data_IF_051852707595
#
_entry.id   IF_051852707595
#
_cell.length_a   1.000
_cell.length_b   1.000
_cell.length_c   1.000
_cell.angle_alpha   90.00
_cell.angle_beta   90.00
_cell.angle_gamma   90.00
#
_symmetry.space_group_name_H-M   'P 1'
#
loop_
_entity.id
_entity.type
_entity.pdbx_description
1 polymer ?
#
# COMPACT_ATOMS: atom_id res chain seq x y z
N UNK A 1 67.43 11.68 -45.38
CA UNK A 1 66.03 11.35 -45.34
C UNK A 1 65.74 11.39 -43.53
N UNK A 2 64.17 12.13 -43.65
CA UNK A 2 63.87 12.41 -42.46
C UNK A 2 62.51 11.10 -42.44
N UNK A 3 62.52 10.46 -41.53
CA UNK A 3 61.40 9.56 -41.23
C UNK A 3 60.44 10.57 -40.12
N UNK A 4 58.87 10.84 -40.60
CA UNK A 4 57.74 11.22 -39.86
C UNK A 4 57.25 9.86 -39.26
N UNK A 5 57.43 9.85 -37.61
CA UNK A 5 56.61 8.95 -36.80
C UNK A 5 55.34 9.55 -36.98
N UNK A 6 53.77 8.50 -37.37
CA UNK A 6 52.64 8.79 -36.95
C UNK A 6 52.49 8.86 -35.66
N UNK A 7 52.43 9.14 -34.50
CA UNK A 7 51.61 9.05 -33.52
C UNK A 7 49.87 8.57 -33.61
N UNK A 8 49.31 7.78 -34.02
CA UNK A 8 48.08 7.23 -33.98
C UNK A 8 47.17 7.35 -32.04
N UNK A 9 47.17 8.86 -31.46
CA UNK A 9 45.90 8.87 -30.56
C UNK A 9 44.81 7.98 -30.26
N UNK A 10 44.94 6.85 -29.73
CA UNK A 10 43.82 6.13 -29.52
C UNK A 10 43.04 6.85 -28.22
N UNK A 11 41.63 7.59 -28.32
CA UNK A 11 40.84 8.33 -27.99
C UNK A 11 40.06 7.21 -27.49
N UNK A 12 40.25 6.33 -26.34
CA UNK A 12 39.37 5.57 -25.84
C UNK A 12 38.29 6.39 -24.88
N UNK A 13 36.76 7.03 -26.14
CA UNK A 13 35.43 7.02 -25.01
C UNK A 13 35.17 6.36 -23.88
N UNK A 14 35.00 6.48 -22.92
CA UNK A 14 34.27 5.68 -21.61
C UNK A 14 33.24 6.27 -21.63
N UNK A 15 32.21 5.15 -22.77
CA UNK A 15 30.60 5.99 -22.17
C UNK A 15 30.30 5.02 -20.79
N UNK A 16 30.31 5.90 -19.98
CA UNK A 16 29.44 6.12 -19.19
C UNK A 16 27.90 5.99 -18.89
N UNK A 17 27.64 4.38 -19.09
CA UNK A 17 26.04 3.97 -19.15
C UNK A 17 26.06 4.21 -17.77
N UNK A 18 25.37 5.71 -17.78
CA UNK A 18 24.12 5.55 -16.42
C UNK A 18 22.89 4.66 -16.16
N UNK A 19 23.58 3.54 -15.72
CA UNK A 19 21.94 2.76 -15.38
C UNK A 19 21.33 3.50 -14.42
N UNK A 20 20.28 4.27 -15.24
CA UNK A 20 18.99 4.70 -14.30
C UNK A 20 18.47 3.55 -13.85
N UNK A 21 18.62 3.44 -12.57
CA UNK A 21 17.94 2.04 -11.66
C UNK A 21 16.64 2.56 -11.47
N UNK A 22 15.77 1.93 -12.03
CA UNK A 22 14.22 2.04 -11.84
C UNK A 22 13.85 2.41 -10.76
N UNK A 23 12.63 3.40 -10.20
CA UNK A 23 12.95 3.60 -8.41
C UNK A 23 12.16 2.29 -8.20
N UNK A 24 13.23 1.94 -6.70
CA UNK A 24 12.64 1.07 -6.39
C UNK A 24 11.36 1.21 -5.19
N UNK A 25 10.50 0.30 -5.88
CA UNK A 25 9.33 0.84 -4.91
C UNK A 25 9.45 0.13 -3.43
N UNK A 26 8.69 1.08 -2.74
CA UNK A 26 9.07 1.33 -1.41
C UNK A 26 8.77 0.08 -0.56
N UNK A 27 9.01 -0.87 0.42
CA UNK A 27 8.67 -1.73 1.36
C UNK A 27 7.42 -1.35 2.45
N UNK A 28 6.18 -1.94 2.46
CA UNK A 28 5.58 -1.03 3.67
C UNK A 28 5.96 -2.19 5.05
N UNK A 29 6.59 -2.89 4.93
CA UNK A 29 7.42 -4.13 5.82
C UNK A 29 7.05 -2.93 6.85
N UNK A 30 6.94 -3.54 8.65
CA UNK A 30 7.51 -2.66 10.10
C UNK A 30 6.17 -3.01 10.84
N UNK A 31 6.46 -2.49 11.99
CA UNK A 31 5.38 -2.32 13.13
C UNK A 31 4.85 -1.00 12.84
N UNK A 32 4.10 -0.49 12.80
CA UNK A 32 2.72 0.38 12.80
C UNK A 32 2.14 0.40 14.12
N UNK A 33 2.28 1.92 14.27
CA UNK A 33 0.88 2.65 15.47
C UNK A 33 0.12 4.04 15.26
N UNK A 34 -1.07 3.96 14.96
CA UNK A 34 -1.98 4.88 15.12
C UNK A 34 -1.59 5.85 15.52
N UNK A 35 -1.44 7.05 14.96
CA UNK A 35 -1.45 8.46 15.00
C UNK A 35 -2.80 9.10 14.92
N UNK A 36 -3.45 9.35 16.38
CA UNK A 36 -4.63 10.26 16.26
C UNK A 36 -4.80 11.64 15.86
N UNK A 37 -3.68 12.19 16.18
CA UNK A 37 -3.58 13.52 15.96
C UNK A 37 -3.51 13.87 14.29
N UNK A 38 -3.07 13.40 13.59
CA UNK A 38 -2.50 13.10 12.25
C UNK A 38 -3.90 12.53 11.06
N UNK A 39 -4.54 11.98 11.88
CA UNK A 39 -5.88 11.04 11.21
C UNK A 39 -7.00 12.10 11.58
N UNK A 40 -7.68 11.33 10.54
CA UNK A 40 -9.91 12.26 10.51
C UNK A 40 -10.76 11.35 9.76
N UNK A 41 -11.77 11.46 10.28
CA UNK A 41 -13.06 10.74 10.22
C UNK A 41 -12.96 9.18 10.81
N UNK A 42 -12.35 9.08 11.49
CA UNK A 42 -12.78 7.81 11.96
C UNK A 42 -13.20 7.08 13.21
N UNK A 43 -13.67 5.69 13.37
CA UNK A 43 -14.75 5.91 14.48
C UNK A 43 -13.68 6.13 16.17
N UNK A 44 -15.10 6.41 16.83
CA UNK A 44 -14.57 6.90 18.61
C UNK A 44 -13.62 5.88 19.05
N UNK A 45 -13.36 6.34 19.23
CA UNK A 45 -11.94 5.60 20.32
C UNK A 45 -10.96 4.56 19.90
N UNK A 46 -10.61 4.77 18.49
CA UNK A 46 -9.92 4.35 17.58
C UNK A 46 -8.46 4.19 18.18
N UNK A 47 -8.18 2.95 18.66
CA UNK A 47 -6.42 2.70 18.63
C UNK A 47 -6.24 1.62 17.54
N UNK A 48 -4.56 1.88 17.09
CA UNK A 48 -4.85 0.68 15.94
C UNK A 48 -3.33 0.50 16.17
N UNK A 49 -3.17 -0.89 16.36
CA UNK A 49 -0.74 -1.43 15.67
C UNK A 49 -1.36 -2.63 14.65
N UNK A 50 -0.20 -2.16 13.67
CA UNK A 50 -0.16 -3.09 13.24
C UNK A 50 1.06 -3.96 12.84
N UNK A 51 1.32 -5.10 12.12
CA UNK A 51 2.87 -6.02 11.23
C UNK A 51 2.46 -5.58 10.14
N UNK A 52 2.98 -5.13 9.07
CA UNK A 52 3.05 -5.22 8.15
C UNK A 52 4.20 -6.20 7.71
N UNK A 53 4.27 -6.92 6.93
CA UNK A 53 5.26 -8.21 6.20
C UNK A 53 5.12 -7.93 4.61
N UNK A 54 5.85 -7.70 3.70
CA UNK A 54 6.01 -6.84 2.64
C UNK A 54 6.80 -7.59 1.75
N UNK A 55 6.89 -8.91 1.18
CA UNK A 55 8.04 -9.49 0.37
C UNK A 55 7.51 -9.87 -1.82
N UNK A 56 8.40 -8.95 -2.29
CA UNK A 56 7.53 -8.87 -3.54
C UNK A 56 6.12 -8.23 -3.99
N UNK A 57 5.62 -9.15 -4.62
CA UNK A 57 4.17 -8.90 -4.97
C UNK A 57 3.09 -8.90 -3.64
N UNK A 58 3.65 -9.40 -1.84
CA UNK A 58 3.08 -9.69 -1.47
C UNK A 58 2.59 -9.47 -0.23
N UNK A 59 1.99 -8.29 0.07
CA UNK A 59 1.66 -8.03 1.32
C UNK A 59 0.94 -8.38 2.90
N UNK A 60 1.27 -8.72 3.82
CA UNK A 60 0.53 -9.54 4.75
C UNK A 60 0.16 -8.36 5.69
N UNK A 61 -0.97 -8.20 6.25
CA UNK A 61 -0.97 -7.68 7.18
C UNK A 61 -1.37 -8.16 9.14
N UNK A 62 -1.19 -7.97 9.83
CA UNK A 62 -1.65 -8.26 10.79
C UNK A 62 -2.10 -6.97 11.64
N UNK A 63 -3.30 -6.73 12.26
CA UNK A 63 -3.51 -5.79 13.21
C UNK A 63 -4.67 -5.82 13.92
N UNK A 64 -3.99 -5.23 15.46
CA UNK A 64 -5.02 -5.03 16.78
C UNK A 64 -5.85 -3.76 16.46
N UNK A 65 -7.03 -3.56 16.51
CA UNK A 65 -8.39 -2.33 16.35
C UNK A 65 -8.78 -2.70 17.74
N UNK A 66 -8.91 -1.16 18.11
CA UNK A 66 -9.77 -0.83 19.37
C UNK A 66 -10.56 0.50 19.23
N UNK A 67 -12.11 0.13 19.55
CA UNK A 67 -12.65 1.32 18.90
C UNK A 67 -13.24 1.34 20.21
N UNK A 68 -14.07 2.31 20.66
CA UNK A 68 -15.84 2.03 21.47
C UNK A 68 -16.94 1.38 21.89
N UNK A 69 -16.66 0.46 20.54
CA UNK A 69 -17.45 -0.74 20.07
C UNK A 69 -16.49 -1.94 20.33
N UNK A 70 -15.33 -1.96 20.96
CA UNK A 70 -14.68 -3.43 21.51
C UNK A 70 -13.33 -3.15 20.54
N UNK A 71 -13.33 -4.72 20.64
CA UNK A 71 -11.33 -5.07 20.33
C UNK A 71 -11.77 -6.46 18.92
N UNK A 72 -10.78 -5.89 18.10
CA UNK A 72 -10.55 -7.00 17.21
C UNK A 72 -9.29 -6.88 16.44
N UNK A 73 -8.82 -8.46 16.36
CA UNK A 73 -7.36 -8.81 15.55
C UNK A 73 -7.97 -8.65 14.14
N UNK A 74 -7.20 -8.10 13.06
CA UNK A 74 -7.29 -8.22 11.45
C UNK A 74 -6.30 -8.59 11.16
N UNK A 75 -6.26 -10.39 10.23
CA UNK A 75 -5.72 -10.37 9.24
C UNK A 75 -5.94 -10.78 7.76
N UNK A 76 -5.06 -9.42 7.00
CA UNK A 76 -5.27 -9.92 5.78
C UNK A 76 -3.93 -10.06 5.20
N UNK A 77 -4.02 -10.71 3.60
CA UNK A 77 -3.32 -10.53 2.81
C UNK A 77 -3.46 -10.29 1.53
N UNK A 78 -2.90 -9.67 0.47
CA UNK A 78 -2.81 -8.76 -0.38
C UNK A 78 -1.93 -8.96 -1.22
N UNK A 79 -2.16 -9.94 -3.07
CA UNK A 79 -1.39 -9.54 -3.90
C UNK A 79 -1.56 -8.83 -5.11
N UNK A 80 -0.36 -7.88 -5.15
CA UNK A 80 -0.17 -6.77 -5.87
C UNK A 80 -0.17 -7.24 -7.23
N UNK A 81 -0.80 -7.83 -7.79
CA UNK A 81 -0.90 -8.32 -9.14
C UNK A 81 -1.81 -7.76 -10.39
N UNK A 82 -2.96 -7.16 -9.48
CA UNK A 82 -3.99 -6.27 -9.93
C UNK A 82 -4.65 -7.06 -10.47
N UNK A 83 -4.83 -8.43 -10.03
CA UNK A 83 -5.97 -9.31 -9.96
C UNK A 83 -7.21 -9.58 -9.15
N UNK A 84 -8.07 -9.86 -9.68
CA UNK A 84 -9.44 -9.91 -8.95
C UNK A 84 -9.10 -11.57 -7.94
N UNK A 85 -9.65 -10.99 -6.76
CA UNK A 85 -9.54 -12.23 -6.13
C UNK A 85 -10.57 -12.88 -5.03
N UNK A 86 -11.41 -13.17 -4.82
CA UNK A 86 -12.46 -13.41 -3.67
C UNK A 86 -11.53 -13.34 -2.23
N UNK A 87 -12.38 -12.81 -1.48
CA UNK A 87 -12.61 -12.73 -0.11
C UNK A 87 -14.25 -12.62 0.73
N UNK A 88 -13.62 -13.61 1.84
CA UNK A 88 -14.93 -13.50 2.71
C UNK A 88 -15.04 -12.14 3.33
N UNK A 89 -15.98 -11.27 3.40
CA UNK A 89 -16.38 -10.21 4.41
C UNK A 89 -16.94 -10.55 5.98
N UNK A 90 -16.56 -9.91 6.47
CA UNK A 90 -16.77 -10.34 7.98
C UNK A 90 -18.20 -10.24 8.24
N UNK A 91 -19.26 -9.51 7.63
CA UNK A 91 -20.41 -9.11 7.87
C UNK A 91 -21.07 -8.49 6.62
N UNK A 92 -22.19 -8.70 6.36
CA UNK A 92 -23.16 -9.96 6.78
C UNK A 92 -22.57 -11.00 6.56
N UNK A 93 -23.00 -12.32 6.89
CA UNK A 93 -22.79 -13.55 7.26
C UNK A 93 -22.80 -14.28 5.62
N UNK A 94 -23.53 -13.90 4.96
CA UNK A 94 -23.92 -14.11 3.42
C UNK A 94 -23.42 -13.61 2.76
N UNK A 95 -22.39 -12.58 2.88
CA UNK A 95 -21.95 -11.66 2.43
C UNK A 95 -20.54 -12.52 1.38
N UNK A 96 -20.61 -12.35 0.21
CA UNK A 96 -19.17 -12.25 -0.87
C UNK A 96 -18.51 -11.02 -1.33
N UNK A 97 -17.20 -11.54 -1.03
CA UNK A 97 -16.52 -10.29 -1.41
C UNK A 97 -15.53 -10.52 -2.88
N UNK A 98 -15.17 -9.52 -2.89
CA UNK A 98 -13.95 -9.10 -4.67
C UNK A 98 -12.97 -8.05 -3.91
N UNK A 99 -12.12 -8.55 -4.10
CA UNK A 99 -10.65 -7.84 -3.84
C UNK A 99 -9.74 -7.52 -4.43
N UNK A 100 -8.98 -6.42 -4.99
CA UNK A 100 -8.45 -6.32 -5.75
C UNK A 100 -7.16 -5.09 -5.81
N UNK A 101 -5.99 -5.99 -5.36
CA UNK A 101 -4.60 -4.85 -5.44
C UNK A 101 -3.73 -4.66 -6.17
N UNK A 102 -3.11 -3.37 -6.37
CA UNK A 102 -1.97 -3.42 -7.54
C UNK A 102 -0.81 -2.04 -6.91
N UNK A 103 0.21 -1.79 -7.25
CA UNK A 103 1.02 -0.73 -7.12
C UNK A 103 0.08 0.20 -7.80
N UNK A 104 0.36 1.77 -7.01
CA UNK A 104 0.05 3.11 -8.21
C UNK A 104 0.94 3.19 -9.06
N UNK A 105 -0.01 4.08 -10.65
CA UNK A 105 1.11 4.43 -11.40
C UNK A 105 2.54 4.65 -11.06
N UNK A 106 2.74 5.99 -10.09
CA UNK A 106 3.56 6.11 -10.01
C UNK A 106 5.00 5.09 -9.01
N UNK A 107 4.26 4.10 -8.91
CA UNK A 107 5.15 2.77 -8.19
C UNK A 107 5.17 3.63 -6.68
N UNK A 108 4.74 4.37 -5.84
CA UNK A 108 5.35 5.00 -4.96
C UNK A 108 4.20 4.81 -3.31
N UNK A 109 3.11 3.56 -3.60
CA UNK A 109 1.68 3.36 -2.97
C UNK A 109 1.41 2.02 -3.64
N UNK A 110 0.63 1.25 -2.60
CA UNK A 110 -0.35 0.66 -3.12
C UNK A 110 -2.12 0.91 -3.26
N UNK A 111 -2.86 0.25 -4.03
CA UNK A 111 -4.31 0.62 -3.65
C UNK A 111 -5.00 -0.94 -3.64
N UNK A 112 -5.89 -1.06 -2.95
CA UNK A 112 -6.57 -1.91 -2.27
C UNK A 112 -8.25 -1.47 -2.63
N UNK A 113 -8.84 -2.31 -3.37
CA UNK A 113 -10.09 -1.74 -3.61
C UNK A 113 -10.75 -3.67 -3.00
N UNK A 114 -11.77 -3.41 -2.53
CA UNK A 114 -12.88 -4.13 -1.87
C UNK A 114 -13.94 -4.02 -2.49
N UNK A 115 -14.77 -5.07 -3.13
CA UNK A 115 -16.59 -4.86 -3.46
C UNK A 115 -17.02 -6.06 -2.32
N UNK A 116 -17.93 -5.82 -1.44
CA UNK A 116 -19.27 -6.67 -1.16
C UNK A 116 -20.58 -6.49 -1.44
N UNK A 117 -20.68 -7.74 -1.89
CA UNK A 117 -21.70 -8.06 -2.21
C UNK A 117 -22.78 -8.80 -1.65
N UNK A 118 -23.94 -8.75 -1.40
CA UNK A 118 -25.34 -9.66 -0.64
C UNK A 118 -26.18 -9.74 -2.05
N UNK A 119 -26.12 -11.02 -1.59
CA UNK A 119 -27.30 -11.82 -3.32
C UNK A 119 -27.14 -11.29 -4.32
N UNK A 120 -25.67 -10.97 -4.58
CA UNK A 120 -25.36 -10.67 -6.11
C UNK A 120 -25.41 -9.62 -6.32
N UNK A 121 -25.52 -8.89 -5.38
CA UNK A 121 -25.95 -6.73 -5.35
C UNK A 121 -24.86 -6.38 -4.56
N UNK A 122 -24.04 -5.61 -5.32
CA UNK A 122 -23.10 -4.63 -4.64
C UNK A 122 -23.59 -4.16 -3.45
N UNK A 123 -23.39 -4.19 -1.96
CA UNK A 123 -23.42 -3.25 -1.08
C UNK A 123 -22.80 -2.23 -0.13
N UNK A 124 -21.43 -2.47 -0.93
CA UNK A 124 -19.96 -1.97 -0.40
C UNK A 124 -19.32 -1.92 -1.01
N UNK A 125 -18.23 -0.66 -1.57
CA UNK A 125 -17.02 -0.35 -2.09
C UNK A 125 -16.15 0.05 -1.27
N UNK A 126 -15.09 -0.59 -0.94
CA UNK A 126 -14.02 0.62 -0.43
C UNK A 126 -12.60 0.67 -1.00
N UNK A 127 -12.18 0.73 -0.73
CA UNK A 127 -10.86 1.74 -1.36
C UNK A 127 -9.81 1.96 -0.41
N UNK A 128 -8.51 1.56 -0.12
CA UNK A 128 -8.12 1.81 0.65
C UNK A 128 -6.19 2.49 -0.13
N UNK A 129 -5.93 3.49 -0.49
CA UNK A 129 -4.83 4.01 -0.76
C UNK A 129 -3.70 4.17 0.41
N UNK A 130 -2.25 2.76 0.06
CA UNK A 130 -1.32 3.04 1.55
C UNK A 130 -0.38 3.96 0.37
N UNK A 131 0.49 4.77 1.40
CA UNK A 131 1.81 5.64 1.15
C UNK A 131 2.56 5.85 1.93
N UNK A 132 3.47 5.77 1.89
CA UNK A 132 4.66 6.30 2.52
C UNK A 132 5.33 7.57 2.65
N UNK A 133 5.84 8.03 3.58
CA UNK A 133 6.60 9.41 3.71
C UNK A 133 8.02 8.76 3.04
N UNK A 134 8.45 9.61 2.20
CA UNK A 134 10.36 10.06 1.65
C UNK A 134 11.47 9.45 2.65
N UNK A 135 11.18 9.34 3.92
CA UNK A 135 11.84 8.67 5.03
C UNK A 135 11.55 7.05 5.35
N UNK A 136 10.37 6.71 5.23
CA UNK A 136 9.77 5.66 5.12
C UNK A 136 9.51 5.27 6.73
N UNK A 137 9.22 6.31 7.40
CA UNK A 137 8.51 6.38 9.29
C UNK A 137 7.09 6.40 9.20
N UNK A 138 6.30 6.78 8.18
CA UNK A 138 5.12 7.72 8.43
C UNK A 138 4.16 6.80 7.41
N UNK A 139 3.49 5.79 7.22
CA UNK A 139 2.31 5.32 6.72
C UNK A 139 0.86 6.14 6.80
N UNK A 140 0.61 6.53 5.64
CA UNK A 140 -0.35 6.77 5.78
C UNK A 140 -1.67 6.22 4.54
N UNK A 141 -3.32 6.07 5.08
CA UNK A 141 -3.54 5.11 4.40
C UNK A 141 -4.81 5.69 4.67
N UNK A 142 -5.84 6.23 2.91
CA UNK A 142 -6.59 6.82 2.78
C UNK A 142 -7.78 6.05 2.51
N UNK A 143 -8.72 5.88 2.82
CA UNK A 143 -9.92 5.51 2.93
C UNK A 143 -10.97 5.92 1.90
N UNK A 144 -11.68 5.46 0.93
CA UNK A 144 -12.75 5.95 0.34
C UNK A 144 -13.98 4.88 0.91
N UNK A 145 -14.88 4.91 1.20
CA UNK A 145 -15.86 3.72 1.40
C UNK A 145 -16.97 4.64 0.77
N UNK A 146 -17.88 3.69 -0.09
CA UNK A 146 -19.10 3.88 -0.84
C UNK A 146 -19.88 2.44 0.06
N UNK A 147 -20.80 3.09 0.54
CA UNK A 147 -21.66 1.98 0.80
C UNK A 147 -23.54 2.25 0.52
N UNK A 148 -24.60 1.31 1.12
CA UNK A 148 -25.91 1.68 0.43
C UNK A 148 -26.54 2.79 1.57
N UNK A 149 -25.84 3.32 2.45
CA UNK A 149 -26.23 4.06 3.13
C UNK A 149 -25.82 5.77 3.26
N UNK A 150 -24.28 5.53 2.77
CA UNK A 150 -23.48 7.00 2.38
C UNK A 150 -22.09 6.70 1.79
N UNK A 151 -21.57 7.59 1.59
CA UNK A 151 -19.90 7.80 0.98
C UNK A 151 -19.16 8.37 2.07
N UNK A 152 -18.08 8.01 2.36
CA UNK A 152 -17.43 9.17 2.73
C UNK A 152 -15.70 8.45 2.90
N UNK A 153 -15.40 9.74 2.97
CA UNK A 153 -13.56 9.87 3.26
C UNK A 153 -13.32 9.72 4.77
N UNK A 154 -11.74 8.39 5.03
CA UNK A 154 -11.47 8.67 6.14
C UNK A 154 -9.79 8.67 5.79
N UNK A 155 -9.10 9.18 7.03
CA UNK A 155 -7.61 9.20 6.88
C UNK A 155 -6.81 8.36 8.14
N UNK A 156 -6.24 7.11 7.85
CA UNK A 156 -5.59 6.58 8.98
C UNK A 156 -3.72 7.20 8.70
N UNK A 157 -3.09 8.01 9.66
CA UNK A 157 -1.49 8.14 9.77
C UNK A 157 -1.43 6.76 10.68
N UNK A 158 0.07 6.66 10.69
CA UNK A 158 0.47 5.87 11.26
C UNK A 158 2.42 6.33 11.36
N UNK A 159 2.60 6.27 12.68
CA UNK A 159 4.25 5.95 12.95
C UNK A 159 4.46 5.08 12.93
N UNK A 160 6.00 4.42 12.07
CA UNK A 160 6.28 3.35 12.73
C UNK A 160 7.02 3.14 14.02
N UNK A 161 7.13 1.89 14.44
CA UNK A 161 7.58 1.95 15.52
C UNK A 161 8.91 1.04 15.44
N UNK A 162 9.91 1.17 16.30
CA UNK A 162 11.07 0.13 16.43
C UNK A 162 10.98 -0.99 17.27
#
# INVERSE_FOLDING_TARGET
MKSKTLMSGLVLALLAASLLAAPQKPSFSGKWKYDKDRSFSNPAGLEQTMTVTHEGDQVKMEAHVKTARGEQDVNETYTLDGKEAAFKPANPPNATGKRKASWLPNGRGILIQDETSVDGKSVSQVARKWTLSADGKTLTVDYFIDDTRMSYESKRVFSKVE
#
